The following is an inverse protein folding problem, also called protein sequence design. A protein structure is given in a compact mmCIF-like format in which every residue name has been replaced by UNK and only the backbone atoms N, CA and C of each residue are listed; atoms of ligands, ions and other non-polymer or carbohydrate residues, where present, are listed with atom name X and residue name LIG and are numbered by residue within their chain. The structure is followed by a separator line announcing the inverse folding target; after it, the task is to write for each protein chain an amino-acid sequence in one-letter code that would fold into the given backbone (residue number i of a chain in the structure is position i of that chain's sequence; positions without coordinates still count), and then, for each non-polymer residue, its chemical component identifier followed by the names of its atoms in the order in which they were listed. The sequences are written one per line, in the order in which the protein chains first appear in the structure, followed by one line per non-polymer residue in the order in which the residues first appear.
data_IF_358712244665
#
_entry.id   IF_358712244665
#
_cell.length_a   1.000
_cell.length_b   1.000
_cell.length_c   1.000
_cell.angle_alpha   90.00
_cell.angle_beta   90.00
_cell.angle_gamma   90.00
#
_symmetry.space_group_name_H-M   'P 1'
#
loop_
_entity.id
_entity.type
_entity.pdbx_description
1 polymer ?
#
# COMPACT_ATOMS: atom_id res chain seq x y z
N UNK A 1 5.31 13.19 -16.67
CA UNK A 1 4.34 13.14 -15.81
C UNK A 1 4.87 12.45 -14.34
N UNK A 2 3.94 13.34 -13.30
CA UNK A 2 4.77 12.46 -11.57
C UNK A 2 3.33 12.33 -10.82
N UNK A 3 3.54 11.91 -10.16
CA UNK A 3 2.87 11.29 -8.97
C UNK A 3 2.47 12.50 -7.61
N UNK A 4 1.29 13.28 -7.80
CA UNK A 4 1.20 14.66 -7.00
C UNK A 4 0.46 14.06 -5.86
N UNK A 5 0.09 13.10 -5.75
CA UNK A 5 -0.57 12.59 -4.79
C UNK A 5 -0.30 11.00 -4.30
N UNK A 6 -0.63 10.60 -3.30
CA UNK A 6 -0.66 9.29 -3.15
C UNK A 6 -0.99 8.70 -1.79
N UNK A 7 -2.33 7.94 -2.10
CA UNK A 7 -2.73 7.37 -0.45
C UNK A 7 -3.13 6.05 -0.40
N UNK A 8 -2.45 5.41 0.19
CA UNK A 8 -2.80 3.98 0.96
C UNK A 8 -3.91 3.88 1.43
N UNK A 9 -4.84 3.03 0.61
CA UNK A 9 -6.15 2.80 0.95
C UNK A 9 -6.80 2.07 1.94
N UNK A 10 -5.95 0.85 2.26
CA UNK A 10 -5.23 0.05 3.36
C UNK A 10 -4.54 -0.98 3.06
N UNK A 11 -4.59 -1.25 4.74
CA UNK A 11 -3.29 -1.73 5.23
C UNK A 11 -3.59 -2.70 5.66
N UNK A 12 -2.51 -4.33 4.87
CA UNK A 12 -3.06 -5.27 5.69
C UNK A 12 -1.47 -5.96 6.17
N UNK A 13 -2.27 -7.13 7.18
CA UNK A 13 -0.52 -7.10 8.09
C UNK A 13 -0.02 -9.07 7.69
N UNK A 14 -1.17 -9.30 7.36
CA UNK A 14 -0.72 -11.03 6.75
C UNK A 14 -1.36 -11.75 5.37
N UNK A 15 -0.69 -12.30 4.77
CA UNK A 15 -0.53 -12.63 3.63
C UNK A 15 0.24 -12.17 2.60
N UNK A 16 0.42 -12.73 1.36
CA UNK A 16 0.74 -11.58 0.38
C UNK A 16 0.47 -10.17 -0.07
N UNK A 17 -0.68 -10.14 -0.34
CA UNK A 17 -0.96 -8.48 -0.17
C UNK A 17 -0.93 -7.67 0.81
N UNK A 18 -0.27 -6.88 0.57
CA UNK A 18 0.36 -5.89 1.69
C UNK A 18 -0.67 -4.66 1.78
N UNK A 19 -1.19 -3.81 0.64
CA UNK A 19 -1.57 -2.87 0.53
C UNK A 19 -2.28 -2.16 -0.60
N UNK A 20 -3.25 -1.27 -0.76
CA UNK A 20 -3.91 -1.12 -1.71
C UNK A 20 -4.20 0.22 -1.96
N UNK A 21 -3.11 1.00 -2.75
CA UNK A 21 -3.02 2.38 -2.92
C UNK A 21 -3.67 3.06 -4.29
N UNK A 22 -3.61 4.30 -4.53
CA UNK A 22 -4.06 4.89 -5.21
C UNK A 22 -3.33 6.12 -5.53
N UNK A 23 -2.65 6.37 -6.40
CA UNK A 23 -2.13 7.69 -6.90
C UNK A 23 -2.73 8.62 -7.87
N UNK A 24 -2.51 9.74 -7.77
CA UNK A 24 -2.78 10.77 -9.22
C UNK A 24 -1.40 10.97 -9.78
N UNK A 25 -1.45 11.81 -11.22
CA UNK A 25 -0.55 11.85 -11.57
C UNK A 25 -0.85 13.32 -12.40
N UNK A 26 -0.16 13.72 -12.40
CA UNK A 26 -0.34 15.54 -12.62
C UNK A 26 -1.35 16.10 -12.42
N UNK A 27 -2.32 15.93 -11.32
CA UNK A 27 -3.27 16.46 -10.61
C UNK A 27 -3.94 16.32 -11.11
N UNK A 28 -4.48 15.35 -12.45
CA UNK A 28 -5.36 15.03 -14.17
C UNK A 28 -5.74 13.74 -13.40
N UNK A 29 -4.84 12.68 -13.17
CA UNK A 29 -5.48 11.59 -14.08
C UNK A 29 -4.91 10.57 -12.32
N UNK A 30 -6.61 9.72 -12.07
CA UNK A 30 -5.97 8.96 -10.74
C UNK A 30 -6.33 7.64 -10.92
N UNK A 31 -5.39 6.78 -10.73
CA UNK A 31 -5.09 4.93 -10.44
C UNK A 31 -5.31 4.92 -8.77
N UNK A 32 -6.63 3.76 -9.19
CA UNK A 32 -7.08 2.86 -8.23
C UNK A 32 -6.44 1.71 -8.33
N UNK A 33 -6.57 0.83 -7.30
CA UNK A 33 -6.34 -0.37 -7.01
C UNK A 33 -5.18 -0.98 -6.92
N UNK A 34 -4.04 -0.06 -7.17
CA UNK A 34 -2.64 -0.94 -7.38
C UNK A 34 -2.44 -1.19 -6.10
N UNK A 35 -1.61 -2.63 -6.23
CA UNK A 35 -1.34 -3.32 -4.98
C UNK A 35 0.04 -3.34 -4.46
N UNK A 36 0.49 -3.58 -3.45
CA UNK A 36 1.75 -4.11 -2.83
C UNK A 36 1.74 -4.69 -2.41
N UNK A 37 2.42 -6.17 -2.76
CA UNK A 37 2.58 -7.42 -2.68
C UNK A 37 4.21 -8.18 -2.32
N UNK A 38 3.96 -9.44 -1.37
CA UNK A 38 5.22 -9.47 -1.15
C UNK A 38 5.36 -10.49 -1.86
N UNK A 39 6.29 -10.51 -2.59
CA UNK A 39 6.86 -11.24 -3.40
C UNK A 39 8.04 -12.62 -2.23
N UNK A 40 8.50 -13.42 -3.08
CA UNK A 40 9.33 -14.28 -2.04
C UNK A 40 10.63 -13.75 -1.81
N UNK A 41 11.26 -12.45 -2.55
CA UNK A 41 12.79 -12.04 -2.33
C UNK A 41 12.30 -10.45 -1.67
N UNK A 42 11.42 -10.13 -2.33
CA UNK A 42 11.13 -8.57 -1.97
C UNK A 42 9.71 -8.29 -2.41
N UNK A 43 9.43 -7.10 -1.81
CA UNK A 43 8.30 -6.51 -1.89
C UNK A 43 8.25 -6.05 -3.74
N UNK A 44 6.94 -5.79 -4.38
CA UNK A 44 6.64 -5.22 -5.30
C UNK A 44 5.35 -4.78 -5.85
N UNK A 45 5.25 -4.07 -7.34
CA UNK A 45 4.11 -2.87 -7.06
C UNK A 45 2.84 -4.06 -8.19
N UNK A 46 2.30 -4.32 -8.10
CA UNK A 46 1.31 -5.00 -8.90
C UNK A 46 0.37 -3.72 -9.32
N UNK A 47 0.04 -3.83 -10.76
CA UNK A 47 -0.60 -2.76 -11.45
C UNK A 47 -1.98 -3.07 -11.44
N UNK A 48 -3.38 -2.21 -11.22
CA UNK A 48 -4.60 -2.58 -11.74
C UNK A 48 -4.85 -3.77 -12.84
N UNK A 49 -5.73 -5.16 -12.63
CA UNK A 49 -5.63 -6.03 -14.37
C UNK A 49 -6.91 -6.35 -13.82
N UNK A 50 -7.33 -6.45 -15.16
CA UNK A 50 -8.83 -7.37 -15.22
C UNK A 50 -8.43 -8.59 -15.78
N UNK A 51 -9.56 -9.29 -15.59
CA UNK A 51 -9.21 -10.41 -16.55
C UNK A 51 -10.33 -10.73 -17.65
N UNK A 52 -9.39 -10.83 -18.82
CA UNK A 52 -10.37 -11.00 -19.87
C UNK A 52 -11.39 -12.15 -20.27
N UNK A 53 -12.16 -12.13 -21.26
CA UNK A 53 -13.23 -13.20 -21.79
C UNK A 53 -12.43 -14.47 -21.56
N UNK A 54 -11.14 -14.57 -22.41
CA UNK A 54 -10.17 -15.28 -22.22
C UNK A 54 -10.01 -16.06 -20.63
N UNK A 55 -10.15 -15.18 -19.66
CA UNK A 55 -9.28 -16.31 -18.16
C UNK A 55 -8.11 -15.25 -18.31
N UNK A 56 -7.55 -14.10 -19.30
CA UNK A 56 -5.92 -14.18 -19.38
C UNK A 56 -6.40 -12.75 -17.66
N UNK A 57 -5.39 -12.49 -17.27
CA UNK A 57 -5.79 -11.02 -16.46
C UNK A 57 -4.54 -10.21 -17.69
N UNK A 58 -5.03 -9.28 -17.83
CA UNK A 58 -4.30 -7.73 -18.52
C UNK A 58 -4.35 -6.53 -17.59
N UNK A 59 -3.41 -6.34 -17.91
CA UNK A 59 -3.04 -4.44 -16.69
C UNK A 59 -4.28 -3.92 -17.23
N UNK A 60 -5.12 -3.10 -16.93
CA UNK A 60 -5.52 -1.93 -17.11
C UNK A 60 -4.57 -0.63 -17.37
N UNK A 61 -3.65 -0.61 -16.46
CA UNK A 61 -2.86 0.49 -16.75
C UNK A 61 -1.39 0.08 -16.27
N UNK A 62 -0.22 0.09 -16.64
CA UNK A 62 1.02 -0.18 -16.64
C UNK A 62 2.26 0.70 -17.26
N UNK A 63 3.26 0.85 -16.60
CA UNK A 63 4.37 1.89 -16.63
C UNK A 63 4.75 1.26 -18.80
N UNK A 64 5.18 1.98 -19.78
CA UNK A 64 5.87 1.70 -20.47
C UNK A 64 7.26 1.64 -20.82
N UNK A 65 8.07 1.95 -19.55
CA UNK A 65 9.00 1.71 -19.58
C UNK A 65 10.16 1.26 -18.24
N UNK A 66 10.73 0.89 -18.44
CA UNK A 66 12.00 0.38 -17.11
C UNK A 66 11.48 2.05 -16.23
N UNK A 67 12.25 2.78 -16.47
CA UNK A 67 12.49 4.01 -16.06
C UNK A 67 11.06 4.18 -15.54
N UNK A 68 9.82 4.51 -16.47
CA UNK A 68 8.24 4.74 -15.18
C UNK A 68 8.11 3.43 -14.04
N UNK A 69 8.26 2.82 -14.47
CA UNK A 69 8.18 1.11 -13.83
C UNK A 69 9.29 1.90 -12.34
N UNK A 70 10.11 1.71 -12.45
CA UNK A 70 10.73 2.40 -11.52
C UNK A 70 10.78 3.41 -10.67
N UNK A 71 10.28 4.47 -11.00
CA UNK A 71 9.54 5.45 -10.60
C UNK A 71 8.05 5.09 -9.57
N UNK A 72 7.68 4.81 -10.61
CA UNK A 72 6.35 4.48 -9.45
C UNK A 72 6.58 3.53 -8.68
N UNK A 73 7.60 2.26 -8.50
CA UNK A 73 7.98 1.20 -7.40
C UNK A 73 8.79 1.48 -6.61
N UNK A 74 9.24 2.79 -6.59
CA UNK A 74 9.95 3.44 -5.26
C UNK A 74 8.84 4.49 -4.83
N UNK A 75 8.50 5.36 -5.33
CA UNK A 75 7.45 5.96 -4.93
C UNK A 75 6.44 5.14 -4.05
N UNK A 76 5.60 4.05 -4.68
CA UNK A 76 4.75 3.56 -3.78
C UNK A 76 5.45 2.57 -2.64
N UNK A 77 6.67 2.34 -3.21
CA UNK A 77 7.17 1.24 -1.65
C UNK A 77 7.47 1.76 -0.51
N UNK A 78 8.02 2.89 -0.95
CA UNK A 78 8.37 4.33 0.18
C UNK A 78 7.24 4.69 0.95
N UNK A 79 6.12 4.78 0.15
CA UNK A 79 5.11 5.20 1.06
C UNK A 79 4.34 4.33 1.61
N UNK A 80 4.73 2.87 0.85
CA UNK A 80 4.50 1.82 2.05
C UNK A 80 5.23 1.72 3.21
N UNK A 81 6.65 2.10 3.16
CA UNK A 81 7.47 1.61 4.17
C UNK A 81 7.56 2.38 4.91
N UNK A 82 7.13 4.33 4.39
CA UNK A 82 6.68 4.82 5.95
C UNK A 82 5.46 4.93 6.25
N UNK A 83 4.28 4.19 5.51
CA UNK A 83 3.37 3.88 6.98
C UNK A 83 3.61 2.72 7.51
N UNK A 84 3.99 1.76 7.07
CA UNK A 84 3.66 0.67 7.88
C UNK A 84 5.08 1.20 9.21
N UNK A 85 5.83 2.26 9.07
CA UNK A 85 6.45 2.49 10.48
C UNK A 85 6.01 3.11 11.51
N UNK A 86 5.09 4.27 10.76
CA UNK A 86 4.33 4.32 11.37
C UNK A 86 2.95 3.85 12.18
N UNK A 87 2.21 2.92 11.59
CA UNK A 87 1.46 1.70 12.36
C UNK A 87 2.40 1.33 13.47
N UNK A 88 3.87 0.83 13.27
CA UNK A 88 4.19 0.07 14.13
C UNK A 88 4.50 0.99 15.18
N UNK A 89 4.72 2.08 15.48
CA UNK A 89 5.19 3.19 16.19
C UNK A 89 3.90 3.45 16.95
N UNK A 90 2.88 3.95 16.41
CA UNK A 90 1.84 3.94 16.85
C UNK A 90 1.12 2.49 17.68
N UNK A 91 1.36 1.21 17.59
CA UNK A 91 1.31 0.09 17.74
C UNK A 91 2.10 -0.10 19.40
N UNK A 92 3.08 0.52 19.29
CA UNK A 92 4.25 0.50 20.13
C UNK A 92 3.49 1.35 21.31
N UNK A 93 3.47 2.88 20.81
CA UNK A 93 2.83 3.98 21.74
C UNK A 93 1.62 3.39 22.62
N UNK A 94 0.95 3.02 21.75
CA UNK A 94 -0.62 2.50 22.26
C UNK A 94 -0.24 1.22 23.69
N UNK A 95 0.65 0.21 23.00
CA UNK A 95 1.02 -0.40 24.22
C UNK A 95 1.43 -0.27 25.30
N UNK A 96 2.63 0.91 25.28
CA UNK A 96 3.08 1.14 26.55
C UNK A 96 2.16 1.95 27.15
N UNK A 97 1.24 3.06 26.11
CA UNK A 97 0.15 4.04 27.76
C UNK A 97 -0.52 2.84 28.16
N UNK A 98 -0.87 2.13 27.39
CA UNK A 98 -2.00 0.90 27.80
C UNK A 98 -1.51 -0.06 29.29
N UNK A 99 0.09 -0.09 29.10
CA UNK A 99 0.51 -0.82 30.27
C UNK A 99 1.06 0.15 31.33
N UNK A 100 1.45 1.33 30.99
CA UNK A 100 1.18 2.45 32.28
C UNK A 100 -0.26 2.85 32.64
N UNK A 101 -1.05 2.96 32.57
CA UNK A 101 -2.30 2.95 32.69
C UNK A 101 -2.86 2.03 33.13
N UNK A 102 -2.37 0.72 33.12
CA UNK A 102 -2.90 -0.59 33.79
C UNK A 102 -4.15 -0.89 33.06
N UNK A 103 -4.40 -0.50 31.99
CA UNK A 103 -5.26 -1.15 30.98
C UNK A 103 -4.54 -2.34 29.52
N UNK A 104 -5.37 -3.46 29.51
CA UNK A 104 -4.86 -4.41 28.32
C UNK A 104 -4.72 -3.96 27.23
N UNK A 105 -3.15 -4.36 26.50
CA UNK A 105 -2.87 -3.67 26.09
C UNK A 105 -3.83 -4.40 24.19
N UNK A 106 -5.23 -4.18 24.41
CA UNK A 106 -5.41 -4.55 22.90
C UNK A 106 -5.05 -3.55 21.80
N UNK A 107 -4.72 -4.17 21.18
CA UNK A 107 -4.50 -4.11 19.69
C UNK A 107 -5.99 -3.37 19.03
N UNK A 108 -5.45 -1.55 19.19
CA UNK A 108 -6.74 -0.86 18.76
C UNK A 108 -7.06 -1.50 17.23
N UNK A 109 -7.69 -1.31 16.91
CA UNK A 109 -7.75 -2.15 15.91
C UNK A 109 -7.49 -1.14 14.87
N UNK A 110 -6.72 -1.58 14.42
CA UNK A 110 -6.18 -0.77 13.21
C UNK A 110 -7.15 -0.35 12.48
N UNK A 111 -7.07 -0.64 11.84
CA UNK A 111 -7.48 -0.15 11.14
C UNK A 111 -8.51 0.17 10.60
N UNK A 112 -8.73 0.41 10.66
CA UNK A 112 -9.34 0.02 10.16
C UNK A 112 -9.03 0.66 9.86
N UNK A 113 -9.02 0.96 9.33
CA UNK A 113 -8.96 1.42 8.44
C UNK A 113 -9.51 1.46 7.44
N UNK A 114 -9.11 1.64 7.13
CA UNK A 114 -9.30 1.77 6.73
C UNK A 114 -9.79 2.24 5.80
N UNK A 115 -10.45 2.51 5.38
CA UNK A 115 -10.89 3.20 4.01
C UNK A 115 -11.51 3.83 4.11
#
# INVERSE_FOLDING_TARGET
MEITDLKIRKMMTDGRLRAIVSITLDQMLAVHDIKVVQGETRLFVAMPSRKDEGGIFRDIVHPISAQARQYLENQILDAYQEQLALMQEEAESAGLAAEAAGIPAEAPAPAETAE
#
